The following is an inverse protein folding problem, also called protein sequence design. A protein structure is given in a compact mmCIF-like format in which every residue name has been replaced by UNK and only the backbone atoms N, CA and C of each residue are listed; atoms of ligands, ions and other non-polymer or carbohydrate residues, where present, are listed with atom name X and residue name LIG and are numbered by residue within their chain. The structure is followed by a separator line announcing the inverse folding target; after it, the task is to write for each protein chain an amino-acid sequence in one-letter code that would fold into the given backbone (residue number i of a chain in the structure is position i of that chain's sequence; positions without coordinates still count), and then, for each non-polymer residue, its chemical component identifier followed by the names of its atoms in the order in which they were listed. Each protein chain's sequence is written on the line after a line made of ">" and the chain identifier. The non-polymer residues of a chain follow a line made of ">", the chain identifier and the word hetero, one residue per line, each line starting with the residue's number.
data_IF_500516207452
#
_entry.id   IF_500516207452
#
_cell.length_a   1.000
_cell.length_b   1.000
_cell.length_c   1.000
_cell.angle_alpha   90.00
_cell.angle_beta   90.00
_cell.angle_gamma   90.00
#
_symmetry.space_group_name_H-M   'P 1'
#
loop_
_entity.id
_entity.type
_entity.pdbx_description
1 polymer ?
#
# COMPACT_ATOMS: atom_id res chain seq x y z
N UNK A 1 19.08 -17.44 -35.47
CA UNK A 1 19.93 -16.12 -34.49
C UNK A 1 18.82 -14.93 -34.31
N UNK A 2 18.07 -14.96 -33.53
CA UNK A 2 17.46 -13.59 -33.03
C UNK A 2 16.49 -14.23 -31.87
N UNK A 3 17.16 -13.90 -30.52
CA UNK A 3 16.15 -13.78 -29.27
C UNK A 3 15.27 -12.49 -29.29
N UNK A 4 14.57 -12.45 -29.50
CA UNK A 4 14.08 -11.01 -29.83
C UNK A 4 14.14 -10.68 -27.76
N UNK A 5 14.65 -9.43 -27.42
CA UNK A 5 14.84 -9.35 -25.85
C UNK A 5 13.13 -9.06 -24.89
N UNK A 6 13.26 -10.18 -24.28
CA UNK A 6 12.01 -10.00 -23.41
C UNK A 6 11.74 -8.58 -22.52
N UNK A 7 10.82 -7.65 -23.48
CA UNK A 7 10.80 -6.57 -22.14
C UNK A 7 10.24 -6.76 -20.71
N UNK A 8 10.89 -6.92 -19.85
CA UNK A 8 10.49 -7.18 -18.88
C UNK A 8 9.97 -6.04 -18.11
N UNK A 9 8.74 -6.18 -17.70
CA UNK A 9 8.68 -5.13 -16.34
C UNK A 9 9.46 -4.24 -15.46
N UNK A 10 9.34 -2.89 -15.30
CA UNK A 10 10.54 -2.46 -13.88
C UNK A 10 9.56 -3.31 -12.86
N UNK A 11 11.17 -3.48 -11.80
CA UNK A 11 10.44 -4.02 -10.80
C UNK A 11 9.55 -2.51 -9.88
N UNK A 12 8.42 -2.79 -8.89
CA UNK A 12 8.05 -1.87 -8.40
C UNK A 12 8.76 -0.71 -7.91
N UNK A 13 9.80 -1.19 -7.50
CA UNK A 13 10.61 0.03 -6.64
C UNK A 13 11.59 1.22 -7.89
N UNK A 14 11.61 0.47 -8.72
CA UNK A 14 11.84 1.27 -9.94
C UNK A 14 10.53 1.97 -10.85
N UNK A 15 9.44 1.73 -10.37
CA UNK A 15 8.43 2.29 -11.22
C UNK A 15 8.17 3.42 -10.02
N UNK A 16 8.27 3.28 -9.00
CA UNK A 16 8.20 4.30 -7.60
C UNK A 16 9.06 5.23 -7.85
N UNK A 17 10.22 4.98 -8.04
CA UNK A 17 11.43 5.88 -7.69
C UNK A 17 11.16 6.49 -9.24
N UNK A 18 10.65 6.08 -10.88
CA UNK A 18 10.74 6.62 -11.80
C UNK A 18 9.50 7.97 -11.86
N UNK A 19 8.56 7.43 -10.64
CA UNK A 19 7.45 8.09 -10.27
C UNK A 19 7.75 9.56 -9.70
N UNK A 20 8.66 9.07 -8.58
CA UNK A 20 8.95 10.66 -7.89
C UNK A 20 9.86 11.07 -8.44
N UNK A 21 10.72 11.21 -9.70
CA UNK A 21 11.55 11.65 -10.39
C UNK A 21 10.25 12.68 -11.35
N UNK A 22 9.33 12.16 -11.81
CA UNK A 22 8.91 12.40 -13.28
C UNK A 22 7.75 13.19 -12.05
N UNK A 23 7.19 13.22 -10.51
CA UNK A 23 6.51 14.17 -9.84
C UNK A 23 7.76 15.56 -9.70
N UNK A 24 8.82 15.60 -9.37
CA UNK A 24 9.54 16.25 -8.80
C UNK A 24 9.97 17.02 -10.01
N UNK A 25 10.03 16.62 -11.73
CA UNK A 25 10.19 17.57 -12.31
C UNK A 25 8.62 18.10 -12.80
N UNK A 26 7.82 17.54 -12.45
CA UNK A 26 6.15 18.03 -12.84
C UNK A 26 6.32 19.48 -11.96
N UNK A 27 6.26 19.02 -10.53
CA UNK A 27 6.53 20.37 -10.01
C UNK A 27 7.25 21.34 -10.03
N UNK A 28 8.10 21.51 -11.30
CA UNK A 28 8.93 23.01 -11.58
C UNK A 28 8.15 23.40 -12.96
N UNK A 29 7.30 22.57 -13.56
CA UNK A 29 6.28 22.98 -14.50
C UNK A 29 4.65 23.73 -13.61
N UNK A 30 4.40 23.14 -13.06
CA UNK A 30 3.26 23.12 -12.74
C UNK A 30 3.19 24.08 -11.26
N UNK A 31 3.07 25.74 -11.07
CA UNK A 31 2.94 26.51 -9.97
C UNK A 31 2.06 26.24 -8.96
N UNK A 32 2.53 26.59 -7.20
CA UNK A 32 1.58 26.33 -6.70
C UNK A 32 0.25 26.68 -6.89
N UNK A 33 -1.16 26.45 -6.33
CA UNK A 33 -2.37 27.49 -6.05
C UNK A 33 -3.04 27.30 -5.53
N UNK A 34 -4.08 28.11 -4.96
CA UNK A 34 -5.07 27.53 -3.61
C UNK A 34 -6.40 27.78 -4.60
N UNK A 35 -7.12 27.59 -3.92
CA UNK A 35 -9.09 27.91 -4.17
C UNK A 35 -9.37 28.33 -3.04
N UNK A 36 -10.17 29.94 -2.51
CA UNK A 36 -10.94 29.81 -1.80
C UNK A 36 -11.72 28.93 -1.23
N UNK A 37 -12.27 28.70 -0.20
CA UNK A 37 -12.90 27.64 0.43
C UNK A 37 -14.45 28.31 0.89
N UNK A 38 -15.47 27.79 1.00
CA UNK A 38 -16.34 27.98 2.13
C UNK A 38 -16.58 26.65 2.44
N UNK A 39 -16.65 26.68 3.77
CA UNK A 39 -16.81 25.40 4.54
C UNK A 39 -15.37 24.01 3.47
N UNK A 40 -16.70 23.05 3.36
CA UNK A 40 -16.29 21.98 2.26
C UNK A 40 -16.12 22.12 0.57
N UNK A 41 -16.81 23.34 0.54
CA UNK A 41 -17.32 23.65 -1.12
C UNK A 41 -15.70 24.87 -1.48
N UNK A 42 -15.49 24.21 -2.67
CA UNK A 42 -14.05 25.12 -3.78
C UNK A 42 -14.97 26.21 -4.38
N UNK A 43 -14.99 27.38 -4.20
CA UNK A 43 -15.35 28.84 -5.23
C UNK A 43 -14.83 28.28 -6.06
N UNK A 44 -15.51 28.36 -7.42
CA UNK A 44 -15.14 28.12 -8.95
C UNK A 44 -14.68 29.62 -9.54
N UNK A 45 -13.27 29.63 -9.71
CA UNK A 45 -13.09 31.31 -10.21
C UNK A 45 -12.00 31.37 -9.73
N UNK A 46 -11.88 31.45 -8.30
CA UNK A 46 -11.04 31.84 -7.14
C UNK A 46 -9.87 31.40 -7.17
N UNK A 47 -9.15 30.59 -8.39
CA UNK A 47 -8.48 30.27 -8.41
C UNK A 47 -6.75 31.39 -7.96
N UNK A 48 -5.86 31.20 -7.02
CA UNK A 48 -4.83 32.00 -6.78
C UNK A 48 -3.13 31.21 -6.69
N UNK A 49 -2.71 31.58 -7.58
CA UNK A 49 -1.23 30.99 -7.80
C UNK A 49 -0.72 32.07 -6.21
N UNK A 50 0.38 30.86 -5.99
CA UNK A 50 0.80 31.25 -4.02
C UNK A 50 2.01 31.38 -4.41
N UNK A 51 3.26 32.24 -3.30
CA UNK A 51 4.21 31.94 -3.91
C UNK A 51 4.73 30.89 -2.80
N UNK A 52 5.22 29.92 -3.92
CA UNK A 52 5.34 28.88 -3.50
C UNK A 52 7.42 28.91 -3.18
N UNK A 53 8.09 28.49 -2.34
CA UNK A 53 9.67 28.12 -2.73
C UNK A 53 10.22 27.55 -2.76
N UNK A 54 11.49 27.99 -4.01
CA UNK A 54 11.59 26.61 -5.28
C UNK A 54 12.07 25.35 -4.33
N UNK A 55 11.96 24.03 -5.32
CA UNK A 55 11.93 23.08 -4.80
C UNK A 55 13.74 22.83 -5.16
N UNK A 56 14.50 22.24 -3.81
CA UNK A 56 15.79 21.76 -4.01
C UNK A 56 15.83 20.64 -5.58
N UNK A 57 16.52 20.37 -6.04
CA UNK A 57 16.80 19.61 -6.79
C UNK A 57 17.03 17.89 -6.64
N UNK A 58 17.29 18.29 -5.19
CA UNK A 58 17.68 16.43 -4.25
C UNK A 58 16.79 16.59 -3.55
N UNK A 59 15.67 17.42 -3.81
CA UNK A 59 14.31 16.76 -2.71
C UNK A 59 13.95 15.80 -3.12
N UNK A 60 13.65 15.17 -4.20
CA UNK A 60 13.24 13.79 -4.14
C UNK A 60 14.09 12.55 -3.32
N UNK A 61 15.11 13.13 -3.13
CA UNK A 61 15.72 11.93 -1.90
C UNK A 61 15.27 11.66 -0.78
N UNK A 62 14.84 13.28 -0.14
CA UNK A 62 13.40 12.79 0.91
C UNK A 62 11.95 12.30 0.90
N UNK A 63 11.68 12.28 -0.55
CA UNK A 63 10.25 11.89 -0.80
C UNK A 63 10.53 10.49 -0.12
N UNK A 64 11.71 9.17 -0.38
CA UNK A 64 11.45 7.75 0.31
C UNK A 64 11.31 8.16 1.87
N UNK A 65 11.79 9.01 3.16
CA UNK A 65 11.87 8.74 4.05
C UNK A 65 10.65 9.33 4.47
N UNK A 66 10.10 10.45 3.94
CA UNK A 66 8.52 10.68 3.84
C UNK A 66 7.80 10.04 3.81
N UNK A 67 8.11 9.21 2.80
CA UNK A 67 6.55 8.21 2.03
C UNK A 67 6.99 7.05 3.65
N UNK A 68 7.93 6.89 3.93
CA UNK A 68 8.12 5.52 5.01
C UNK A 68 7.68 5.69 6.02
N UNK A 69 7.56 7.33 6.54
CA UNK A 69 6.69 7.96 7.84
C UNK A 69 5.41 7.47 7.72
N UNK A 70 4.99 8.45 6.56
CA UNK A 70 3.11 8.25 5.94
C UNK A 70 2.81 7.00 6.14
N UNK A 71 3.46 6.04 5.41
CA UNK A 71 3.52 4.15 5.40
C UNK A 71 3.54 3.86 7.08
N UNK A 72 4.23 4.54 8.24
CA UNK A 72 4.50 4.01 9.52
C UNK A 72 3.52 3.27 10.08
N UNK A 73 2.16 3.34 10.03
CA UNK A 73 0.99 2.81 10.44
C UNK A 73 1.07 1.31 9.67
N UNK A 74 1.19 1.52 8.92
CA UNK A 74 0.52 0.02 7.94
C UNK A 74 2.06 -1.40 8.15
N UNK A 75 3.41 -0.49 8.02
CA UNK A 75 4.81 -1.34 8.20
C UNK A 75 4.35 -1.98 9.55
N UNK A 76 4.13 -1.08 10.79
CA UNK A 76 4.64 -1.10 12.06
C UNK A 76 3.14 -2.56 12.58
N UNK A 77 1.56 -2.37 11.77
CA UNK A 77 0.76 -2.90 11.73
C UNK A 77 1.31 -4.83 11.04
N UNK A 78 1.98 -4.76 10.00
CA UNK A 78 2.45 -5.56 9.71
C UNK A 78 3.37 -6.52 10.24
N UNK A 79 4.21 -5.75 10.94
CA UNK A 79 5.42 -6.24 11.58
C UNK A 79 4.77 -6.80 12.84
N UNK A 80 3.56 -6.37 13.73
CA UNK A 80 2.78 -7.20 15.00
C UNK A 80 2.48 -7.80 14.37
N UNK A 81 1.53 -7.71 13.14
CA UNK A 81 0.73 -9.42 13.14
C UNK A 81 1.71 -10.40 11.96
N UNK A 82 2.44 -9.86 11.96
CA UNK A 82 4.11 -11.04 11.63
C UNK A 82 4.21 -11.53 12.35
N UNK A 83 4.59 -10.43 13.62
CA UNK A 83 5.33 -11.24 14.71
C UNK A 83 4.38 -12.07 15.69
N UNK A 84 2.90 -11.40 15.67
CA UNK A 84 1.77 -12.88 16.36
C UNK A 84 1.82 -13.76 16.18
N UNK A 85 1.53 -14.03 14.09
CA UNK A 85 1.33 -15.06 12.97
C UNK A 85 2.58 -16.03 13.71
N UNK A 86 4.30 -15.91 13.80
CA UNK A 86 5.28 -16.13 14.24
C UNK A 86 5.48 -16.93 15.38
N UNK A 87 4.93 -16.65 16.43
CA UNK A 87 4.76 -17.46 17.62
C UNK A 87 3.60 -18.26 17.59
N UNK A 88 2.31 -17.89 16.73
CA UNK A 88 0.68 -18.73 16.94
C UNK A 88 1.62 -19.88 15.82
N UNK A 89 2.38 -19.75 15.47
CA UNK A 89 3.34 -20.94 14.34
C UNK A 89 4.12 -21.81 15.44
N UNK A 90 4.88 -20.84 16.18
CA UNK A 90 6.45 -21.38 16.77
C UNK A 90 5.16 -22.61 18.07
N UNK A 91 4.26 -21.71 18.07
CA UNK A 91 3.55 -22.76 19.66
C UNK A 91 2.60 -24.00 18.72
N UNK A 92 2.80 -24.22 17.60
CA UNK A 92 1.86 -24.87 17.07
C UNK A 92 0.38 -24.78 17.24
N UNK A 93 -0.06 -23.23 17.55
CA UNK A 93 -1.68 -22.81 18.09
C UNK A 93 -2.20 -23.12 16.46
N UNK A 94 -1.96 -22.73 15.55
CA UNK A 94 -2.56 -22.78 14.21
C UNK A 94 -2.92 -23.96 13.86
N UNK A 95 -1.99 -25.17 14.27
CA UNK A 95 -2.50 -26.62 13.55
C UNK A 95 -3.20 -27.20 14.57
N UNK A 96 -2.97 -26.86 16.34
CA UNK A 96 -4.19 -27.32 16.75
C UNK A 96 -5.49 -26.65 16.62
N UNK A 97 -5.60 -25.19 16.22
CA UNK A 97 -6.97 -24.53 16.09
C UNK A 97 -7.49 -25.18 14.70
N UNK A 98 -6.79 -25.38 13.26
CA UNK A 98 -7.62 -26.18 12.57
C UNK A 98 -7.93 -27.47 12.64
N UNK A 99 -6.88 -28.21 13.44
CA UNK A 99 -7.52 -29.56 13.93
C UNK A 99 -8.28 -29.77 14.29
N UNK A 100 -8.77 -28.75 15.61
CA UNK A 100 -9.86 -28.89 16.49
C UNK A 100 -11.02 -28.15 15.71
N UNK A 101 -11.20 -27.51 14.85
CA UNK A 101 -11.95 -26.90 13.97
C UNK A 101 -12.57 -28.11 12.94
N UNK A 102 -11.94 -29.05 12.55
CA UNK A 102 -11.77 -30.00 11.68
C UNK A 102 -12.67 -31.33 12.15
N UNK A 103 -12.38 -31.25 13.73
CA UNK A 103 -12.64 -32.64 14.56
C UNK A 103 -14.04 -32.09 14.75
N UNK A 104 -14.15 -31.22 15.94
CA UNK A 104 -15.93 -30.23 15.76
C UNK A 104 -17.07 -30.78 14.39
N UNK A 105 -16.10 -30.37 13.14
CA UNK A 105 -17.22 -30.50 12.38
C UNK A 105 -17.15 -31.77 11.58
N UNK A 106 -16.40 -32.69 12.04
CA UNK A 106 -16.42 -34.06 12.03
C UNK A 106 -17.28 -34.84 12.61
N UNK A 107 -17.79 -34.27 13.53
CA UNK A 107 -18.71 -35.18 14.80
C UNK A 107 -20.01 -34.77 14.15
N UNK A 108 -20.16 -33.58 12.66
CA UNK A 108 -21.21 -33.77 12.61
C UNK A 108 -21.30 -33.66 10.96
N UNK A 109 -21.06 -34.30 10.91
CA UNK A 109 -21.05 -35.00 8.88
C UNK A 109 -22.05 -34.31 7.71
N UNK A 110 -23.43 -33.69 8.23
CA UNK A 110 -24.03 -32.87 8.02
C UNK A 110 -23.51 -31.91 7.98
N UNK A 111 -23.00 -30.99 8.28
CA UNK A 111 -22.75 -29.67 8.50
C UNK A 111 -21.45 -29.79 7.16
N UNK A 112 -20.53 -31.02 7.09
CA UNK A 112 -19.27 -30.83 6.23
C UNK A 112 -19.97 -31.20 5.18
N UNK A 113 -20.69 -31.78 4.46
CA UNK A 113 -22.06 -32.08 3.41
C UNK A 113 -22.73 -31.33 3.00
N UNK A 114 -23.42 -30.35 4.15
CA UNK A 114 -24.13 -29.61 3.99
C UNK A 114 -23.49 -28.09 3.45
N UNK A 115 -22.00 -28.20 3.81
CA UNK A 115 -21.24 -26.10 3.81
C UNK A 115 -20.39 -26.89 2.42
N UNK A 116 -20.24 -28.43 1.88
CA UNK A 116 -19.68 -28.72 0.47
C UNK A 116 -21.06 -28.37 -0.27
N UNK A 117 -22.35 -28.96 -0.26
CA UNK A 117 -22.85 -28.78 -1.46
C UNK A 117 -23.36 -27.72 -1.18
N UNK A 118 -23.77 -26.57 -0.24
CA UNK A 118 -24.68 -25.33 -0.45
C UNK A 118 -23.29 -24.11 -1.08
N UNK A 119 -22.02 -24.88 -1.27
CA UNK A 119 -20.75 -23.56 -1.11
C UNK A 119 -20.70 -23.51 -2.87
#
# INVERSE_FOLDING_TARGET
>A
MTGLRSWRFPDSLVLIFGLILLAQLATYVLPAGEFEREGRQVIPGTYRAVEAAPIAPLTFLTAIPVGLIDAADIIIFILVVGGVFGVLRATGTIDALIGSAIHRLSERPVLLVGGLVTL
#
